data_IF_643511045844
#
_entry.id   IF_643511045844
#
_cell.length_a   1.000
_cell.length_b   1.000
_cell.length_c   1.000
_cell.angle_alpha   90.00
_cell.angle_beta   90.00
_cell.angle_gamma   90.00
#
_symmetry.space_group_name_H-M   'P 1'
#
loop_
_entity.id
_entity.type
_entity.pdbx_description
1 polymer ?
#
# COMPACT_ATOMS: atom_id res chain seq x y z
N UNK A 1 -13.96 -15.36 7.52
CA UNK A 1 -13.22 -15.21 6.34
C UNK A 1 -12.58 -13.61 7.17
N UNK A 2 -11.66 -13.64 8.32
CA UNK A 2 -12.09 -11.82 8.37
C UNK A 2 -10.92 -11.57 8.70
N UNK A 3 -9.52 -12.47 8.58
CA UNK A 3 -8.31 -11.70 8.66
C UNK A 3 -7.23 -11.25 7.75
N UNK A 4 -7.81 -10.75 6.46
CA UNK A 4 -7.20 -10.23 5.59
C UNK A 4 -7.35 -8.45 5.23
N UNK A 5 -6.04 -7.89 5.07
CA UNK A 5 -5.94 -6.24 5.19
C UNK A 5 -5.18 -6.33 4.15
N UNK A 6 -5.25 -4.92 3.44
CA UNK A 6 -4.18 -4.38 2.54
C UNK A 6 -3.77 -3.01 3.30
N UNK A 7 -2.70 -2.13 3.34
CA UNK A 7 -2.43 -0.67 3.62
C UNK A 7 -2.65 0.03 2.41
N UNK A 8 -3.44 1.38 3.14
CA UNK A 8 -3.58 2.48 1.44
C UNK A 8 -2.38 2.56 1.08
N UNK A 9 -1.21 2.50 1.04
CA UNK A 9 0.40 2.20 0.37
C UNK A 9 -0.11 1.28 -0.99
N UNK A 10 -0.45 -0.07 -0.81
CA UNK A 10 -0.79 -1.02 -1.67
C UNK A 10 -2.02 -0.53 -2.48
N UNK A 11 -2.78 -0.28 -1.92
CA UNK A 11 -3.66 0.71 -2.70
C UNK A 11 -3.68 1.02 -3.47
N UNK A 12 -2.71 2.30 -3.15
CA UNK A 12 -1.84 3.21 -4.02
C UNK A 12 -0.66 2.87 -5.02
N UNK A 13 -0.63 2.01 -5.20
CA UNK A 13 0.58 1.23 -5.93
C UNK A 13 -0.29 0.69 -6.95
N UNK A 14 -1.24 -0.41 -6.43
CA UNK A 14 -2.48 -1.15 -7.64
C UNK A 14 -2.88 0.38 -8.71
N UNK A 15 -3.59 0.86 -7.99
CA UNK A 15 -4.07 2.26 -8.62
C UNK A 15 -3.35 2.76 -9.67
N UNK A 16 -2.01 2.82 -9.48
CA UNK A 16 -0.66 3.71 -10.32
C UNK A 16 -0.52 2.33 -11.35
N UNK A 17 -0.27 1.25 -11.03
CA UNK A 17 -0.65 0.16 -11.82
C UNK A 17 -1.56 -0.12 -12.97
N UNK A 18 -2.77 0.61 -12.38
CA UNK A 18 -3.34 0.49 -13.51
C UNK A 18 -3.60 1.05 -14.19
N UNK A 19 -3.34 2.54 -13.79
CA UNK A 19 -3.22 3.96 -14.64
C UNK A 19 -2.08 3.58 -15.87
N UNK A 20 -1.16 3.12 -15.25
CA UNK A 20 0.07 2.69 -16.27
C UNK A 20 -0.33 1.49 -17.07
N UNK A 21 -1.16 0.68 -17.03
CA UNK A 21 -1.42 -0.64 -18.07
C UNK A 21 -1.99 -0.13 -19.59
N UNK A 22 -2.07 -1.12 -20.22
CA UNK A 22 -2.72 -1.07 -21.88
C UNK A 22 -4.16 -0.75 -21.69
N UNK A 23 -4.28 -0.95 -20.46
CA UNK A 23 -6.45 -0.59 -20.74
C UNK A 23 -6.51 -0.44 -18.83
N UNK A 24 -6.71 1.12 -18.77
CA UNK A 24 -6.81 1.03 -16.97
C UNK A 24 -8.06 1.31 -16.99
N UNK A 25 -9.38 1.75 -17.91
CA UNK A 25 -10.72 1.59 -17.16
C UNK A 25 -10.55 0.09 -16.65
N UNK A 26 -10.31 -1.18 -17.73
CA UNK A 26 -10.33 -2.48 -16.96
C UNK A 26 -9.74 -2.87 -15.87
N UNK A 27 -8.92 -2.45 -15.39
CA UNK A 27 -7.79 -2.59 -14.40
C UNK A 27 -8.78 -1.64 -13.16
N UNK A 28 -8.84 -0.44 -13.45
CA UNK A 28 -9.97 0.03 -12.32
C UNK A 28 -10.72 -0.53 -11.74
N UNK A 29 -11.82 -1.24 -12.87
CA UNK A 29 -12.95 -2.25 -12.09
C UNK A 29 -12.46 -3.48 -11.46
N UNK A 30 -11.36 -3.97 -11.83
CA UNK A 30 -11.10 -4.78 -11.05
C UNK A 30 -10.24 -4.51 -9.39
N UNK A 31 -9.81 -3.58 -9.68
CA UNK A 31 -9.52 -2.98 -8.12
C UNK A 31 -10.17 -2.26 -7.43
N UNK A 32 -11.76 -1.74 -8.12
CA UNK A 32 -12.66 -1.19 -7.37
C UNK A 32 -13.46 -2.69 -6.69
N UNK A 33 -13.48 -3.85 -7.47
CA UNK A 33 -14.08 -5.28 -6.67
C UNK A 33 -13.43 -6.21 -6.02
N UNK A 34 -12.32 -5.85 -6.00
CA UNK A 34 -11.43 -6.39 -5.27
C UNK A 34 -11.40 -5.48 -3.64
N UNK A 35 -11.35 -4.01 -3.40
CA UNK A 35 -11.45 -3.06 -2.70
C UNK A 35 -12.47 -3.08 -1.77
N UNK A 36 -13.61 -3.52 -2.86
CA UNK A 36 -14.74 -3.80 -1.80
C UNK A 36 -15.11 -5.01 -0.73
N UNK A 37 -14.06 -5.77 -1.12
CA UNK A 37 -14.18 -7.34 -0.31
C UNK A 37 -13.06 -7.71 0.53
N UNK A 38 -11.92 -6.74 0.33
CA UNK A 38 -10.68 -6.41 1.21
C UNK A 38 -10.72 -5.34 2.18
N UNK A 39 -10.19 -5.14 3.99
CA UNK A 39 -10.27 -4.73 4.55
C UNK A 39 -8.70 -3.08 4.10
N UNK A 40 -8.90 -1.99 3.52
CA UNK A 40 -8.00 -1.22 3.92
C UNK A 40 -7.55 -0.91 4.82
N UNK A 41 -5.95 -0.76 5.03
CA UNK A 41 -5.65 0.38 6.75
C UNK A 41 -4.96 1.50 6.21
N UNK A 42 -5.53 2.64 7.16
CA UNK A 42 -5.45 3.44 7.25
C UNK A 42 -4.22 3.50 7.70
N UNK A 43 -2.75 4.35 6.49
CA UNK A 43 -1.73 5.10 6.50
C UNK A 43 -1.43 5.73 8.00
N UNK A 44 -2.28 6.92 8.27
CA UNK A 44 -1.80 7.18 9.24
C UNK A 44 -1.28 6.87 10.85
N UNK A 45 -1.64 5.78 10.95
CA UNK A 45 -1.35 5.40 12.39
C UNK A 45 -0.11 4.52 12.30
N UNK A 46 0.32 4.21 11.27
CA UNK A 46 2.09 4.11 10.91
C UNK A 46 3.11 4.76 11.19
N UNK A 47 2.85 6.48 10.48
CA UNK A 47 3.11 7.35 10.64
C UNK A 47 4.91 7.35 11.49
N UNK A 48 4.54 7.67 12.01
CA UNK A 48 5.26 7.72 13.81
C UNK A 48 6.27 5.98 13.75
N UNK A 49 5.56 5.43 13.49
CA UNK A 49 6.56 3.86 13.47
C UNK A 49 7.33 4.25 12.11
N UNK A 50 6.53 4.41 11.03
CA UNK A 50 7.63 4.69 9.79
C UNK A 50 8.82 5.33 9.86
N UNK A 51 8.44 6.63 11.05
CA UNK A 51 9.21 7.74 10.90
C UNK A 51 10.68 6.99 12.31
N UNK A 52 10.22 6.01 13.23
CA UNK A 52 11.35 5.77 13.92
C UNK A 52 11.84 4.27 13.52
N UNK A 53 11.32 3.37 12.63
CA UNK A 53 12.26 2.66 11.80
C UNK A 53 12.97 3.15 11.17
N UNK A 54 12.52 3.93 10.02
CA UNK A 54 13.40 4.56 8.74
C UNK A 54 14.77 5.44 9.06
N UNK A 55 14.74 6.23 10.39
CA UNK A 55 15.63 6.77 11.49
C UNK A 55 17.03 5.59 12.17
N UNK A 56 16.53 4.58 12.58
CA UNK A 56 16.63 3.00 12.48
C UNK A 56 17.53 2.21 11.89
N UNK A 57 16.80 1.93 10.93
CA UNK A 57 17.28 1.64 9.57
C UNK A 57 18.76 2.40 8.71
N UNK A 58 18.45 3.40 8.99
CA UNK A 58 19.46 4.70 8.28
C UNK A 58 21.06 5.01 9.01
N UNK A 59 20.76 4.37 10.57
CA UNK A 59 21.66 4.32 11.04
C UNK A 59 22.67 2.88 10.89
N UNK A 60 21.48 1.92 10.91
CA UNK A 60 22.30 0.87 10.76
C UNK A 60 23.32 0.14 9.21
N UNK A 61 22.31 0.78 8.21
CA UNK A 61 23.41 0.83 7.43
C UNK A 61 24.30 1.91 6.80
N UNK A 62 24.81 2.94 7.91
CA UNK A 62 25.51 3.66 7.57
C UNK A 62 27.09 2.92 8.19
N UNK A 63 27.26 1.55 7.93
CA UNK A 63 28.27 0.70 8.47
C UNK A 63 28.94 -0.25 6.75
N UNK A 64 28.10 0.24 5.88
CA UNK A 64 28.25 -0.55 4.66
C UNK A 64 29.33 0.82 3.69
#
# INVERSE_FOLDING_TARGET
>A
MDDCAISEITLAELMFGAENSSNPKKNFKIIDSFSEQIRILPIFNAIQIYASEKVRLRKKGKND
#
